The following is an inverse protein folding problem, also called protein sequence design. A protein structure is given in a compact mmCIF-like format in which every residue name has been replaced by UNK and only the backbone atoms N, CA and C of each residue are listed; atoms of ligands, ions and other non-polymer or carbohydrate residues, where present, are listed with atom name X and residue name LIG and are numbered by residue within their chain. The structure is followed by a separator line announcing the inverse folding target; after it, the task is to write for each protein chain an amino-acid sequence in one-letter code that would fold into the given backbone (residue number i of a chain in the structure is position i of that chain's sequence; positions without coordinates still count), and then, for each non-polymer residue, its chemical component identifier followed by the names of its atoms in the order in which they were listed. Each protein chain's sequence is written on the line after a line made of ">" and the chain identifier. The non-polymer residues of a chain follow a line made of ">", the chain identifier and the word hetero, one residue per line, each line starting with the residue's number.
data_IF_590517453698
#
_entry.id   IF_590517453698
#
_cell.length_a   1.000
_cell.length_b   1.000
_cell.length_c   1.000
_cell.angle_alpha   90.00
_cell.angle_beta   90.00
_cell.angle_gamma   90.00
#
_symmetry.space_group_name_H-M   'P 1'
#
loop_
_entity.id
_entity.type
_entity.pdbx_description
1 polymer ?
#
# COMPACT_ATOMS: atom_id res chain seq x y z
N UNK A 1 5.44 18.86 -4.01
CA UNK A 1 6.17 18.08 -2.73
C UNK A 1 5.29 16.74 -2.87
N UNK A 2 5.49 15.89 -2.11
CA UNK A 2 5.38 14.57 -2.40
C UNK A 2 4.96 13.94 -0.57
N UNK A 3 4.20 12.92 -0.39
CA UNK A 3 4.07 12.40 0.94
C UNK A 3 3.93 11.00 0.43
N UNK A 4 4.39 10.10 1.55
CA UNK A 4 5.03 8.53 1.85
C UNK A 4 4.07 8.09 2.97
N UNK A 5 3.64 7.00 2.46
CA UNK A 5 3.03 6.17 3.29
C UNK A 5 2.88 4.69 3.49
N UNK A 6 2.91 3.97 4.36
CA UNK A 6 2.63 2.65 4.67
C UNK A 6 1.61 1.85 5.22
N UNK A 7 1.07 1.01 4.17
CA UNK A 7 0.29 0.26 4.82
C UNK A 7 0.67 -1.50 5.17
N UNK A 8 0.66 -1.38 6.68
CA UNK A 8 0.45 -2.92 7.01
C UNK A 8 -0.43 -3.33 7.03
N UNK A 9 -0.31 -4.83 7.17
CA UNK A 9 -1.40 -5.93 7.64
C UNK A 9 -1.62 -6.61 5.72
N UNK A 10 -0.96 -6.33 4.75
CA UNK A 10 -1.31 -6.39 3.12
C UNK A 10 -1.20 -7.69 2.79
N UNK A 11 -2.24 -8.79 2.47
CA UNK A 11 -1.81 -10.02 2.16
C UNK A 11 -0.57 -10.13 1.13
N UNK A 12 0.50 -10.90 1.28
CA UNK A 12 1.42 -11.00 0.16
C UNK A 12 1.05 -12.32 -0.52
N UNK A 13 0.76 -13.32 -0.71
CA UNK A 13 0.02 -14.13 -1.58
C UNK A 13 -1.42 -14.47 -1.34
N UNK A 14 -2.12 -15.38 -2.01
CA UNK A 14 -3.41 -16.00 -1.80
C UNK A 14 -3.15 -17.57 -1.26
N UNK A 15 -2.18 -18.58 -1.55
CA UNK A 15 -1.15 -19.42 -1.06
C UNK A 15 -0.31 -19.22 -0.82
N UNK A 16 0.26 -20.82 0.38
CA UNK A 16 1.45 -20.66 0.65
C UNK A 16 2.39 -20.86 -0.04
N UNK A 17 2.21 -21.50 -1.19
CA UNK A 17 3.19 -21.84 -1.75
C UNK A 17 3.16 -20.75 -3.86
N UNK A 18 2.39 -19.59 -3.68
CA UNK A 18 2.42 -18.88 -4.50
C UNK A 18 3.48 -17.89 -4.48
N UNK A 19 3.65 -17.00 -5.19
CA UNK A 19 4.77 -16.23 -5.88
C UNK A 19 4.10 -14.71 -4.62
N UNK A 20 4.93 -13.94 -4.15
CA UNK A 20 4.30 -12.83 -2.94
C UNK A 20 4.17 -12.11 -4.71
N UNK A 21 3.06 -11.16 -4.64
CA UNK A 21 2.26 -10.34 -5.10
C UNK A 21 2.95 -9.22 -6.43
N UNK A 22 3.14 -8.77 -7.04
CA UNK A 22 3.86 -8.30 -7.70
C UNK A 22 3.52 -6.90 -7.38
N UNK A 23 4.38 -5.84 -7.74
CA UNK A 23 4.32 -4.33 -7.78
C UNK A 23 3.01 -3.87 -8.43
N UNK A 24 2.66 -4.59 -9.79
CA UNK A 24 1.70 -4.49 -10.61
C UNK A 24 0.09 -5.17 -10.11
N UNK A 25 -0.05 -6.17 -8.88
CA UNK A 25 -0.74 -6.41 -8.64
C UNK A 25 -1.39 -5.50 -7.19
N UNK A 26 0.10 -5.48 -6.48
CA UNK A 26 -0.51 -4.34 -5.52
C UNK A 26 -1.29 -2.61 -6.25
N UNK A 27 -0.47 -2.23 -7.19
CA UNK A 27 -1.00 -1.43 -7.76
C UNK A 27 -2.56 -2.01 -8.20
N UNK A 28 -3.03 -2.16 -8.77
CA UNK A 28 -4.59 -3.10 -8.85
C UNK A 28 -5.50 -3.00 -7.45
N UNK A 29 -4.77 -3.22 -6.65
CA UNK A 29 -5.24 -3.58 -5.80
C UNK A 29 -5.53 -2.44 -4.48
N UNK A 30 -4.40 -1.51 -4.45
CA UNK A 30 -4.03 -0.14 -4.21
C UNK A 30 -5.25 0.24 -4.58
N UNK A 31 -5.61 0.86 -5.75
CA UNK A 31 -6.83 1.46 -6.36
C UNK A 31 -7.91 1.43 -6.78
N UNK A 32 -8.40 0.21 -6.43
CA UNK A 32 -10.01 -0.05 -5.50
C UNK A 32 -10.26 0.78 -4.56
N UNK A 33 -9.48 1.50 -3.81
CA UNK A 33 -9.37 2.11 -2.87
C UNK A 33 -9.94 3.67 -3.38
N UNK A 34 -11.11 3.83 -3.16
CA UNK A 34 -11.58 5.43 -3.61
C UNK A 34 -11.18 6.35 -3.60
N UNK A 35 -10.63 6.52 -2.02
CA UNK A 35 -9.64 7.74 -1.40
C UNK A 35 -8.57 7.38 -2.03
N UNK A 36 -7.65 6.30 -2.46
CA UNK A 36 -6.42 6.31 -3.28
C UNK A 36 -6.67 6.88 -5.06
N UNK A 37 -7.59 6.09 -5.50
CA UNK A 37 -7.83 6.02 -7.36
C UNK A 37 -7.96 7.71 -7.40
N UNK A 38 -8.28 8.79 -6.94
CA UNK A 38 -8.05 10.22 -7.19
C UNK A 38 -7.08 10.72 -7.13
N UNK A 39 -5.41 9.80 -6.45
CA UNK A 39 -3.62 10.42 -5.84
C UNK A 39 -3.32 10.35 -7.00
N UNK A 40 -2.85 11.19 -7.55
CA UNK A 40 -1.73 11.65 -8.37
C UNK A 40 -0.13 10.36 -7.38
N UNK A 41 0.05 9.45 -8.19
CA UNK A 41 1.09 8.34 -7.05
C UNK A 41 1.98 8.74 -8.08
N UNK A 42 3.41 9.11 -7.01
CA UNK A 42 4.63 9.20 -7.92
C UNK A 42 5.37 8.08 -7.55
N UNK A 43 5.38 7.03 -6.96
CA UNK A 43 5.89 5.77 -6.34
C UNK A 43 5.00 4.94 -6.36
N UNK A 44 5.09 3.77 -7.34
CA UNK A 44 4.38 2.46 -7.30
C UNK A 44 4.42 2.16 -5.93
N UNK A 45 3.25 0.88 -5.31
CA UNK A 45 3.23 0.26 -4.19
C UNK A 45 4.56 -0.62 -4.33
N UNK A 46 5.24 -0.61 -3.42
CA UNK A 46 6.17 -1.94 -3.32
C UNK A 46 6.80 -2.34 -2.02
N UNK A 47 6.53 -3.83 -1.66
CA UNK A 47 7.08 -4.37 -0.55
C UNK A 47 8.36 -3.56 0.03
N UNK A 48 7.92 -3.21 1.54
CA UNK A 48 8.85 -2.72 2.42
C UNK A 48 10.39 -3.62 2.50
N UNK A 49 9.73 -5.00 2.88
CA UNK A 49 10.63 -6.04 2.93
C UNK A 49 10.71 -6.37 1.34
N UNK A 50 12.25 -7.19 0.77
CA UNK A 50 12.58 -7.61 -0.26
C UNK A 50 11.18 -9.11 -0.26
N UNK A 51 10.91 -8.88 -1.37
CA UNK A 51 9.91 -10.39 -1.71
C UNK A 51 10.01 -11.73 -1.14
N UNK A 52 11.61 -11.68 -1.51
CA UNK A 52 11.97 -13.12 -1.38
C UNK A 52 12.43 -13.25 0.29
N UNK A 53 12.31 -12.30 1.16
CA UNK A 53 12.40 -12.80 2.61
C UNK A 53 11.27 -12.58 3.76
N UNK A 54 10.22 -12.47 2.79
CA UNK A 54 8.37 -12.26 3.02
C UNK A 54 7.86 -13.87 3.44
N UNK A 55 8.14 -14.59 4.32
CA UNK A 55 7.87 -15.99 4.44
C UNK A 55 6.34 -15.86 4.64
N UNK A 56 5.80 -15.27 5.39
CA UNK A 56 4.52 -14.99 5.90
C UNK A 56 3.52 -14.57 5.20
N UNK A 57 1.90 -14.72 5.48
CA UNK A 57 1.14 -14.40 4.11
C UNK A 57 1.19 -12.72 4.47
N UNK A 58 1.12 -12.10 5.38
CA UNK A 58 1.36 -10.86 5.23
C UNK A 58 2.34 -10.03 5.75
N UNK A 59 2.62 -8.60 4.78
CA UNK A 59 3.60 -8.07 5.07
C UNK A 59 3.33 -6.26 4.59
N UNK A 60 4.03 -5.34 4.69
CA UNK A 60 3.61 -4.10 4.61
C UNK A 60 4.17 -3.45 3.36
N UNK A 61 3.62 -2.51 2.66
CA UNK A 61 3.95 -1.92 1.06
C UNK A 61 4.47 -0.26 1.35
N UNK A 62 5.17 0.42 0.73
CA UNK A 62 4.91 1.84 0.61
C UNK A 62 4.62 2.40 -1.06
N UNK A 63 3.78 3.61 -0.87
CA UNK A 63 3.86 4.50 -2.56
C UNK A 63 4.01 5.69 -1.55
N UNK A 64 4.23 6.36 -2.67
CA UNK A 64 3.95 7.88 -2.41
C UNK A 64 3.42 8.71 -3.75
N UNK A 65 3.00 9.88 -2.94
CA UNK A 65 1.97 10.37 -4.22
C UNK A 65 1.71 11.72 -4.16
N UNK A 66 1.80 13.29 -5.19
CA UNK A 66 1.82 14.21 -4.94
C UNK A 66 0.92 14.64 -3.66
N UNK A 67 1.11 15.90 -3.04
CA UNK A 67 0.45 15.98 -1.72
C UNK A 67 1.30 17.72 -1.29
N UNK A 68 0.95 18.53 -1.82
CA UNK A 68 1.89 19.52 -2.02
C UNK A 68 1.15 20.61 -0.27
N UNK A 69 0.04 19.89 0.18
CA UNK A 69 -0.15 20.85 1.73
C UNK A 69 -0.38 19.75 2.59
N UNK A 70 -0.36 18.31 1.98
CA UNK A 70 -0.15 17.68 3.13
C UNK A 70 -1.57 17.02 3.93
N UNK A 71 -2.78 17.48 3.02
CA UNK A 71 -3.81 16.84 3.20
C UNK A 71 -4.99 16.06 3.12
N UNK A 72 -3.83 15.26 1.65
CA UNK A 72 -4.12 13.78 1.50
C UNK A 72 -3.34 13.16 2.55
N UNK A 73 -2.25 12.99 2.68
CA UNK A 73 -1.75 11.69 3.65
C UNK A 73 -2.66 12.02 4.85
N UNK A 74 -2.98 13.42 5.42
CA UNK A 74 -3.71 13.53 6.77
C UNK A 74 -5.36 12.98 6.82
N UNK A 75 -5.87 12.64 5.34
CA UNK A 75 -7.37 12.00 4.79
C UNK A 75 -7.19 10.60 4.99
N UNK A 76 -5.71 10.31 4.54
CA UNK A 76 -5.52 8.89 4.00
C UNK A 76 -5.39 7.96 5.79
N UNK A 77 -4.41 8.56 6.45
CA UNK A 77 -4.66 8.11 7.84
C UNK A 77 -5.72 7.58 8.84
N UNK A 78 -6.61 8.61 8.30
CA UNK A 78 -8.18 8.53 8.86
C UNK A 78 -8.86 7.39 7.98
N UNK A 79 -9.12 7.18 7.16
CA UNK A 79 -9.44 6.48 5.84
C UNK A 79 -9.44 5.33 6.22
N UNK A 80 -10.24 4.09 6.20
CA UNK A 80 -10.45 2.42 6.64
C UNK A 80 -9.69 2.32 4.95
N UNK A 81 -8.52 1.80 5.00
CA UNK A 81 -8.21 1.47 3.89
C UNK A 81 -7.78 -0.46 3.24
N UNK A 82 -8.26 -0.99 2.20
CA UNK A 82 -8.47 -2.23 2.14
C UNK A 82 -7.74 -2.65 1.05
N UNK A 83 -6.93 -4.07 1.31
CA UNK A 83 -5.86 -4.74 0.19
C UNK A 83 -6.60 -6.07 0.02
N UNK A 84 -6.53 -6.46 -0.88
CA UNK A 84 -7.33 -7.85 -0.96
C UNK A 84 -7.99 -8.36 -0.28
N UNK A 85 -9.20 -7.63 -0.49
CA UNK A 85 -10.63 -7.64 0.53
C UNK A 85 -10.02 -7.62 2.10
N UNK A 86 -9.44 -7.29 2.03
CA UNK A 86 -9.31 -7.38 4.24
C UNK A 86 -8.68 -5.90 4.34
N UNK A 87 -9.10 -4.79 5.66
CA UNK A 87 -8.35 -3.93 6.20
C UNK A 87 -6.70 -3.90 6.42
N UNK A 88 -6.55 -2.81 6.12
CA UNK A 88 -4.90 -2.48 5.78
C UNK A 88 -4.62 -1.28 7.08
N UNK A 89 -3.65 -1.17 8.12
CA UNK A 89 -2.94 -0.36 8.77
C UNK A 89 -2.27 1.15 7.71
N UNK A 90 -2.45 1.83 7.87
CA UNK A 90 -1.86 3.33 7.48
C UNK A 90 -1.11 3.65 8.44
N UNK A 91 0.03 4.34 7.97
CA UNK A 91 1.08 4.91 8.46
C UNK A 91 2.02 5.89 7.67
N UNK A 92 2.41 7.25 8.05
CA UNK A 92 3.29 7.95 7.83
C UNK A 92 4.79 7.73 8.05
N UNK A 93 4.99 7.51 6.66
CA UNK A 93 6.41 6.91 6.43
C UNK A 93 7.21 7.74 6.93
N UNK A 94 8.73 8.13 7.87
CA UNK A 94 9.66 7.98 8.23
C UNK A 94 10.57 7.59 7.89
#
# INVERSE_FOLDING_TARGET
>A
PWSKIILSGVFARTHRDEPVYTGETLREALLRNPAISRLNITQNPRWVRPSEFIDGFKSSISFAFEDPDGSNLKSLLKTNLFMFGAPVRAKRWV
#
